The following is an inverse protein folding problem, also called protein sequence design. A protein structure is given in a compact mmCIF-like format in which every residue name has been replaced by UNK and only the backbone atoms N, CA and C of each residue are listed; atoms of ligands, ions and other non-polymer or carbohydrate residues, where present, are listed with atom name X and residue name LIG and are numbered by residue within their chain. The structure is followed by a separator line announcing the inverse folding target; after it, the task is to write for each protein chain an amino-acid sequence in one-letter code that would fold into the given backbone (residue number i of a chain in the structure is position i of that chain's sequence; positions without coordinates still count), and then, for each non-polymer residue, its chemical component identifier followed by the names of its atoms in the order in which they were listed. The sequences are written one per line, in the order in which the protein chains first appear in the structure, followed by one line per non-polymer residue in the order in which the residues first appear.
data_IF_236487774529
#
_entry.id   IF_236487774529
#
_cell.length_a   1.000
_cell.length_b   1.000
_cell.length_c   1.000
_cell.angle_alpha   90.00
_cell.angle_beta   90.00
_cell.angle_gamma   90.00
#
_symmetry.space_group_name_H-M   'P 1'
#
loop_
_entity.id
_entity.type
_entity.pdbx_description
1 polymer ?
#
# COMPACT_ATOMS: atom_id res chain seq x y z
N UNK A 1 19.00 -1.02 -38.73
CA UNK A 1 18.33 -2.54 -37.98
C UNK A 1 16.97 -2.34 -37.33
N UNK A 2 16.54 -3.41 -38.04
CA UNK A 2 15.34 -3.73 -38.13
C UNK A 2 15.33 -4.36 -35.81
N UNK A 3 14.80 -3.46 -35.29
CA UNK A 3 14.30 -4.11 -34.24
C UNK A 3 13.32 -4.64 -34.06
N UNK A 4 13.27 -6.35 -33.80
CA UNK A 4 12.64 -7.24 -33.68
C UNK A 4 11.80 -7.06 -32.41
N UNK A 5 10.35 -6.68 -32.43
CA UNK A 5 9.58 -6.42 -31.25
C UNK A 5 9.21 -7.34 -30.57
N UNK A 6 9.70 -8.09 -29.62
CA UNK A 6 9.11 -9.49 -29.32
C UNK A 6 8.00 -9.11 -28.51
N UNK A 7 6.64 -9.76 -29.06
CA UNK A 7 5.29 -9.49 -28.21
C UNK A 7 5.13 -10.62 -27.26
N UNK A 8 5.05 -10.13 -26.33
CA UNK A 8 3.78 -10.75 -25.17
C UNK A 8 3.23 -10.54 -24.40
N UNK A 9 2.29 -11.80 -23.99
CA UNK A 9 0.72 -11.94 -23.73
C UNK A 9 0.90 -11.12 -22.42
N UNK A 10 -0.07 -9.95 -22.40
CA UNK A 10 0.05 -8.86 -20.89
C UNK A 10 -0.34 -9.26 -20.05
N UNK A 11 -1.45 -11.09 -19.92
CA UNK A 11 -2.12 -11.87 -18.29
C UNK A 11 -0.96 -12.80 -18.37
N UNK A 12 -0.41 -13.80 -19.16
CA UNK A 12 -0.10 -15.00 -18.47
C UNK A 12 1.60 -14.81 -19.51
N UNK A 13 2.44 -13.82 -19.67
CA UNK A 13 3.59 -12.91 -20.37
C UNK A 13 4.00 -14.26 -21.18
N UNK A 14 3.06 -15.32 -21.71
CA UNK A 14 3.44 -15.86 -22.61
C UNK A 14 4.14 -15.52 -24.16
N UNK A 15 4.78 -15.86 -24.62
CA UNK A 15 5.19 -15.47 -26.24
C UNK A 15 4.81 -16.25 -26.94
N UNK A 16 3.59 -17.06 -26.53
CA UNK A 16 3.00 -18.25 -27.77
C UNK A 16 2.25 -17.10 -28.50
N UNK A 17 2.28 -15.99 -29.25
CA UNK A 17 1.57 -15.15 -30.07
C UNK A 17 1.07 -15.02 -31.31
N UNK A 18 -0.32 -15.13 -31.60
CA UNK A 18 -0.54 -15.08 -32.89
C UNK A 18 -1.35 -14.10 -33.30
N UNK A 19 -1.25 -13.20 -34.56
CA UNK A 19 -1.81 -12.49 -35.13
C UNK A 19 -3.50 -13.11 -35.76
N UNK A 20 -4.25 -12.18 -34.81
CA UNK A 20 -5.96 -12.05 -34.54
C UNK A 20 -6.94 -11.23 -35.56
N UNK A 21 -6.28 -11.03 -36.92
CA UNK A 21 -6.92 -9.79 -37.75
C UNK A 21 -6.94 -8.33 -37.13
N UNK A 22 -7.22 -7.62 -37.72
CA UNK A 22 -6.92 -5.98 -37.52
C UNK A 22 -8.79 -5.78 -36.68
N UNK A 23 -8.33 -4.50 -35.61
CA UNK A 23 -9.88 -3.71 -35.07
C UNK A 23 -10.12 -2.84 -35.98
N UNK A 24 -11.34 -1.80 -36.00
CA UNK A 24 -11.77 -1.10 -36.49
C UNK A 24 -10.78 0.10 -36.89
N UNK A 25 -9.87 0.47 -35.94
CA UNK A 25 -8.95 1.36 -36.13
C UNK A 25 -7.73 1.36 -37.10
N UNK A 26 -7.46 0.15 -37.52
CA UNK A 26 -6.42 -0.37 -38.10
C UNK A 26 -5.29 -0.80 -37.38
N UNK A 27 -5.49 -1.39 -36.15
CA UNK A 27 -4.87 -1.88 -34.88
C UNK A 27 -4.63 -2.94 -35.52
N UNK A 28 -3.14 -3.63 -35.26
CA UNK A 28 -3.13 -5.16 -35.49
C UNK A 28 -3.39 -5.56 -34.05
N UNK A 29 -4.65 -6.54 -33.98
CA UNK A 29 -4.75 -7.53 -32.75
C UNK A 29 -4.22 -8.99 -32.87
N UNK A 30 -4.14 -9.21 -31.58
CA UNK A 30 -2.96 -10.58 -31.33
C UNK A 30 -3.71 -11.10 -29.94
N UNK A 31 -3.79 -12.54 -29.75
CA UNK A 31 -4.19 -13.90 -29.79
C UNK A 31 -3.06 -14.76 -28.71
N UNK A 32 -3.19 -14.34 -27.79
CA UNK A 32 -2.35 -15.99 -26.78
C UNK A 32 -2.55 -17.40 -27.22
N UNK A 33 -1.89 -17.91 -27.39
CA UNK A 33 -2.30 -19.57 -27.71
C UNK A 33 -2.72 -20.27 -25.87
N UNK A 34 -1.82 -19.45 -25.58
CA UNK A 34 -2.05 -20.28 -24.24
C UNK A 34 -3.20 -19.93 -22.74
N UNK A 35 -3.37 -18.60 -22.85
CA UNK A 35 -4.45 -18.29 -22.32
C UNK A 35 -5.46 -17.70 -23.29
N UNK A 36 -5.54 -17.38 -23.78
CA UNK A 36 -6.76 -16.94 -25.25
C UNK A 36 -7.08 -15.38 -25.18
N UNK A 37 -6.42 -14.72 -24.26
CA UNK A 37 -6.74 -13.51 -24.42
C UNK A 37 -6.41 -12.53 -25.92
N UNK A 38 -7.06 -12.04 -25.98
CA UNK A 38 -7.31 -10.98 -27.20
C UNK A 38 -6.14 -10.05 -26.77
N UNK A 39 -5.71 -8.88 -27.60
CA UNK A 39 -4.85 -7.82 -26.59
C UNK A 39 -4.27 -6.91 -27.98
N UNK A 40 -3.99 -5.63 -27.88
CA UNK A 40 -3.58 -4.51 -28.81
C UNK A 40 -2.06 -5.01 -28.11
N UNK A 41 -1.06 -4.48 -28.93
CA UNK A 41 0.37 -4.49 -28.66
C UNK A 41 0.48 -2.86 -28.07
N UNK A 42 1.24 -2.65 -26.63
CA UNK A 42 0.87 -1.41 -25.98
C UNK A 42 1.59 -0.34 -26.65
N UNK A 43 2.37 -0.33 -28.08
CA UNK A 43 3.27 1.05 -28.36
C UNK A 43 1.97 1.55 -29.53
N UNK A 44 1.05 0.52 -29.79
CA UNK A 44 -0.06 1.36 -30.73
C UNK A 44 -1.76 1.79 -29.54
N UNK A 45 -1.59 1.52 -28.64
CA UNK A 45 -2.50 2.43 -27.53
C UNK A 45 -2.20 3.94 -27.41
N UNK A 46 -2.99 4.89 -27.31
CA UNK A 46 -2.64 6.00 -27.62
C UNK A 46 -3.36 6.48 -26.59
N UNK A 47 -3.90 6.03 -25.53
CA UNK A 47 -3.69 6.74 -23.88
C UNK A 47 -3.09 5.13 -23.43
N UNK A 48 -2.13 5.72 -22.44
CA UNK A 48 -1.26 4.99 -21.58
C UNK A 48 -1.68 4.52 -20.55
N UNK A 49 -2.64 5.09 -19.95
CA UNK A 49 -3.37 4.47 -19.23
C UNK A 49 -3.86 3.02 -19.11
N UNK A 50 -4.02 2.83 -20.72
CA UNK A 50 -4.51 0.86 -21.02
C UNK A 50 -3.43 0.15 -21.57
N UNK A 51 -2.20 0.77 -21.14
CA UNK A 51 -0.60 -0.36 -20.89
C UNK A 51 -0.57 -1.11 -20.01
N UNK A 52 0.08 -2.20 -20.24
CA UNK A 52 0.24 -3.49 -19.25
C UNK A 52 0.72 -3.41 -18.13
N UNK A 53 1.93 -2.36 -18.32
CA UNK A 53 2.67 -2.13 -17.18
C UNK A 53 2.44 -1.26 -16.73
N UNK A 54 1.62 -0.01 -16.76
CA UNK A 54 1.49 1.19 -16.31
C UNK A 54 0.94 1.07 -14.87
N UNK A 55 0.02 0.01 -14.37
CA UNK A 55 -0.47 -0.39 -13.11
C UNK A 55 0.71 -0.56 -11.98
N UNK A 56 1.66 -1.38 -12.34
CA UNK A 56 2.66 -1.77 -11.61
C UNK A 56 3.56 -0.40 -11.15
N UNK A 57 3.74 0.57 -12.78
CA UNK A 57 4.85 1.55 -12.50
C UNK A 57 3.66 2.68 -11.51
N UNK A 58 2.69 2.62 -11.46
CA UNK A 58 1.99 3.37 -10.91
C UNK A 58 2.14 3.23 -9.33
N UNK A 59 1.94 1.68 -8.96
CA UNK A 59 2.00 1.16 -7.89
C UNK A 59 3.59 1.08 -7.00
N UNK A 60 4.55 1.25 -7.79
CA UNK A 60 5.86 1.46 -7.39
C UNK A 60 6.25 3.10 -7.33
N UNK A 61 5.53 4.17 -8.17
CA UNK A 61 5.63 5.96 -8.12
C UNK A 61 5.01 5.71 -6.32
N UNK A 62 3.75 5.32 -6.29
CA UNK A 62 2.98 5.94 -4.88
C UNK A 62 3.89 5.21 -3.91
N UNK A 63 4.74 4.25 -3.57
CA UNK A 63 5.51 3.06 -2.82
C UNK A 63 6.91 4.59 -2.28
N UNK A 64 7.10 4.68 -3.67
CA UNK A 64 8.36 5.79 -3.52
C UNK A 64 7.98 7.30 -2.76
N UNK A 65 6.39 7.79 -2.75
CA UNK A 65 6.00 8.84 -2.15
C UNK A 65 5.37 9.89 -3.17
N UNK A 66 5.83 9.15 -4.82
CA UNK A 66 5.25 10.49 -5.47
C UNK A 66 3.39 10.44 -5.34
N UNK A 67 2.73 12.29 -5.55
CA UNK A 67 1.71 12.15 -5.02
C UNK A 67 0.99 11.68 -6.46
N UNK A 68 -0.05 11.76 -6.43
CA UNK A 68 -1.52 11.72 -7.57
C UNK A 68 -1.18 12.77 -8.69
N UNK A 69 -0.91 13.92 -8.13
CA UNK A 69 -0.46 14.82 -9.23
C UNK A 69 0.53 14.69 -10.17
N UNK A 70 1.87 13.96 -9.20
CA UNK A 70 3.10 14.01 -10.22
C UNK A 70 2.81 12.95 -11.09
N UNK A 71 2.13 11.50 -10.15
CA UNK A 71 1.74 10.43 -11.15
C UNK A 71 0.96 11.19 -12.38
N UNK A 72 -0.03 11.60 -12.55
CA UNK A 72 -1.06 12.18 -13.17
C UNK A 72 -0.21 12.88 -14.41
N UNK A 73 0.78 13.72 -14.28
CA UNK A 73 1.63 14.77 -14.72
C UNK A 73 2.70 13.82 -15.46
N UNK A 74 3.76 12.77 -14.69
CA UNK A 74 4.59 12.39 -15.30
C UNK A 74 3.87 11.23 -16.34
N UNK A 75 3.29 10.40 -15.99
CA UNK A 75 2.67 8.95 -16.71
C UNK A 75 1.49 9.78 -17.89
N UNK A 76 1.10 11.19 -17.52
CA UNK A 76 -0.21 11.31 -18.31
C UNK A 76 -1.28 10.06 -18.30
N UNK A 77 -1.56 9.88 -17.48
CA UNK A 77 -2.52 9.35 -17.33
C UNK A 77 -3.47 9.73 -16.44
N UNK A 78 -4.87 9.73 -16.55
CA UNK A 78 -5.91 10.04 -15.31
C UNK A 78 -5.89 9.78 -14.20
N UNK A 79 -6.06 11.02 -13.42
CA UNK A 79 -6.34 10.78 -11.59
C UNK A 79 -7.27 9.25 -11.55
N UNK A 80 -8.43 9.47 -11.63
CA UNK A 80 -9.27 7.91 -11.84
C UNK A 80 -8.61 6.82 -12.01
N UNK A 81 -7.43 6.57 -13.39
CA UNK A 81 -6.20 5.51 -13.52
C UNK A 81 -5.62 5.18 -11.89
N UNK A 82 -4.78 6.58 -11.51
CA UNK A 82 -4.13 6.04 -10.46
C UNK A 82 -5.40 5.98 -8.74
N UNK A 83 -6.27 6.77 -8.79
CA UNK A 83 -6.72 6.02 -8.01
C UNK A 83 -7.75 4.56 -7.99
N UNK A 84 -8.07 4.57 -9.09
CA UNK A 84 -8.03 2.99 -9.08
C UNK A 84 -7.69 1.93 -9.36
N UNK A 85 -6.13 1.94 -9.33
CA UNK A 85 -5.02 1.54 -8.93
C UNK A 85 -4.94 1.03 -7.11
N UNK A 86 -5.25 2.36 -7.05
CA UNK A 86 -4.85 1.98 -5.00
C UNK A 86 -6.08 1.15 -4.44
N UNK A 87 -6.90 1.27 -5.24
CA UNK A 87 -8.63 0.57 -4.94
C UNK A 87 -8.53 -0.88 -4.83
N UNK A 88 -7.67 -0.74 -6.54
CA UNK A 88 -7.76 -2.46 -6.65
C UNK A 88 -6.39 -3.01 -5.78
N UNK A 89 -5.47 -2.15 -5.27
CA UNK A 89 -4.37 -3.07 -4.75
C UNK A 89 -4.77 -3.26 -3.59
N UNK A 90 -5.49 -4.94 -3.30
CA UNK A 90 -5.37 -4.73 -1.58
C UNK A 90 -4.06 -5.09 -0.82
N UNK A 91 -4.11 -4.58 -0.71
CA UNK A 91 -2.63 -4.14 0.41
C UNK A 91 -2.99 -4.76 1.61
N UNK A 92 -2.48 -6.39 2.08
CA UNK A 92 -2.72 -6.66 3.03
C UNK A 92 -1.50 -6.74 3.72
N UNK A 93 -0.98 -6.00 5.04
CA UNK A 93 0.38 -6.24 5.67
C UNK A 93 0.00 -7.39 6.01
N UNK A 94 0.95 -8.59 5.63
CA UNK A 94 1.34 -9.63 6.15
C UNK A 94 2.56 -9.39 7.06
N UNK A 95 2.16 -10.35 8.39
CA UNK A 95 3.28 -10.52 9.75
C UNK A 95 4.25 -11.01 8.98
N UNK A 96 5.80 -10.88 8.77
CA UNK A 96 6.99 -11.83 8.67
C UNK A 96 7.46 -12.96 9.09
N UNK A 97 6.87 -12.65 10.71
CA UNK A 97 7.09 -13.75 11.77
C UNK A 97 5.67 -14.35 12.11
N UNK A 98 5.71 -15.05 13.04
CA UNK A 98 4.73 -15.55 13.90
C UNK A 98 5.12 -14.52 15.52
N UNK A 99 6.29 -14.95 15.67
CA UNK A 99 6.81 -14.08 16.90
C UNK A 99 7.75 -13.16 16.41
N UNK A 100 7.31 -12.19 17.95
CA UNK A 100 8.14 -11.12 18.19
C UNK A 100 8.82 -11.12 19.15
N UNK A 101 9.65 -10.85 19.64
CA UNK A 101 10.59 -10.54 20.81
C UNK A 101 10.21 -9.22 21.54
N UNK A 102 9.65 -8.42 21.08
CA UNK A 102 8.90 -6.88 21.44
C UNK A 102 8.20 -6.49 20.54
N UNK A 103 7.52 -5.91 20.45
CA UNK A 103 6.10 -5.16 19.68
C UNK A 103 6.24 -3.54 20.39
N UNK A 104 6.24 -2.32 19.67
CA UNK A 104 5.75 -1.06 20.07
C UNK A 104 4.61 -0.74 19.48
N UNK A 105 3.98 -0.60 19.90
CA UNK A 105 2.52 0.29 19.49
C UNK A 105 2.26 1.74 19.89
N UNK A 106 1.77 2.20 18.95
CA UNK A 106 1.92 3.58 18.77
C UNK A 106 0.21 4.47 18.04
N UNK A 107 -0.07 5.48 17.85
CA UNK A 107 -1.37 6.02 17.45
C UNK A 107 -0.47 7.38 16.48
N UNK A 108 -0.84 7.36 15.11
CA UNK A 108 -0.90 8.58 14.37
C UNK A 108 -2.11 9.07 13.79
N UNK A 109 -1.97 10.02 13.74
CA UNK A 109 -3.14 11.05 12.94
C UNK A 109 -2.91 11.46 11.46
N UNK A 110 -3.87 11.68 10.63
CA UNK A 110 -3.84 12.04 9.51
C UNK A 110 -4.96 12.83 9.16
N UNK A 111 -5.61 13.52 8.06
CA UNK A 111 -6.95 13.68 8.21
C UNK A 111 -7.60 13.13 6.39
N UNK A 112 -8.53 13.72 5.87
CA UNK A 112 -9.67 13.11 5.36
C UNK A 112 -10.12 14.72 4.73
N UNK A 113 -9.70 15.11 3.97
CA UNK A 113 -10.09 16.70 3.09
C UNK A 113 -9.71 17.48 3.71
N UNK A 114 -10.05 18.09 5.27
CA UNK A 114 -9.77 18.74 6.19
C UNK A 114 -9.16 18.40 7.30
N UNK A 115 -8.15 19.24 8.29
CA UNK A 115 -7.82 18.95 9.36
C UNK A 115 -9.28 18.52 10.64
N UNK A 116 -10.48 19.08 9.92
CA UNK A 116 -11.18 18.37 10.98
C UNK A 116 -11.60 16.88 10.92
N UNK A 117 -11.41 16.59 9.90
CA UNK A 117 -11.76 14.71 9.65
C UNK A 117 -10.55 14.00 9.92
N UNK A 118 -10.40 14.16 11.35
CA UNK A 118 -8.86 13.56 11.87
C UNK A 118 -9.07 12.09 11.56
N UNK A 119 -8.38 11.56 11.20
CA UNK A 119 -8.32 9.57 11.16
C UNK A 119 -7.21 9.38 12.12
N UNK A 120 -6.72 8.33 12.73
CA UNK A 120 -6.38 7.78 13.63
C UNK A 120 -5.61 6.63 12.84
N UNK A 121 -4.58 6.42 12.55
CA UNK A 121 -3.64 5.01 12.51
C UNK A 121 -3.05 4.33 13.73
N UNK A 122 -3.40 3.28 14.32
CA UNK A 122 -2.85 2.92 15.19
C UNK A 122 -2.26 1.39 14.55
N UNK A 123 -0.84 1.07 15.23
CA UNK A 123 -0.09 0.23 14.67
C UNK A 123 0.81 -0.44 15.76
N UNK A 124 1.60 -1.54 15.10
CA UNK A 124 2.16 -2.13 15.51
C UNK A 124 3.26 -2.08 14.99
N UNK A 125 4.45 -2.47 15.25
CA UNK A 125 6.08 -2.13 14.90
C UNK A 125 6.88 -3.08 15.57
N UNK A 126 7.45 -3.61 14.71
CA UNK A 126 8.83 -4.33 15.22
C UNK A 126 9.99 -3.61 14.99
N UNK A 127 10.93 -2.96 15.90
CA UNK A 127 11.88 -2.30 15.49
C UNK A 127 13.30 -2.90 15.58
N UNK A 128 13.11 -4.35 15.35
CA UNK A 128 14.32 -5.36 15.24
C UNK A 128 14.31 -5.47 13.96
N UNK A 129 13.34 -5.01 13.34
CA UNK A 129 13.08 -5.65 11.86
C UNK A 129 12.59 -4.61 10.77
N UNK A 130 12.73 -3.31 11.61
CA UNK A 130 11.46 -2.32 11.17
C UNK A 130 10.31 -2.54 10.00
N UNK A 131 9.80 -3.27 10.80
CA UNK A 131 8.44 -3.84 9.86
C UNK A 131 7.32 -2.96 11.25
N UNK A 132 6.51 -2.58 10.19
CA UNK A 132 4.78 -2.72 10.54
C UNK A 132 4.32 -3.65 10.75
N UNK A 133 3.92 -4.68 11.85
CA UNK A 133 3.70 -5.85 11.64
C UNK A 133 2.05 -5.90 11.30
N UNK A 134 1.52 -5.04 11.64
CA UNK A 134 0.02 -4.46 11.55
C UNK A 134 -0.58 -3.22 12.10
N UNK A 135 -1.59 -3.22 11.46
CA UNK A 135 -2.62 -1.88 11.79
C UNK A 135 -3.74 -1.84 12.04
N UNK A 136 -4.65 -0.49 12.24
CA UNK A 136 -5.99 0.05 12.39
C UNK A 136 -6.36 0.97 12.13
N UNK A 137 -7.08 1.30 11.37
CA UNK A 137 -8.16 2.61 11.12
C UNK A 137 -8.99 3.25 11.93
N UNK A 138 -8.82 3.98 12.38
CA UNK A 138 -10.50 4.82 13.32
C UNK A 138 -10.04 5.67 14.28
N UNK A 139 -10.76 6.24 15.41
CA UNK A 139 -10.56 7.18 15.88
C UNK A 139 -9.60 6.94 17.35
N UNK A 140 -9.29 7.46 18.26
CA UNK A 140 -8.23 7.77 19.32
C UNK A 140 -9.12 7.16 20.57
N UNK A 141 -9.29 5.73 20.41
CA UNK A 141 -10.11 5.23 22.00
C UNK A 141 -9.67 3.64 21.78
N UNK A 142 -10.21 3.64 23.11
CA UNK A 142 -10.16 2.03 23.46
C UNK A 142 -10.69 1.04 22.03
N UNK A 143 -11.63 0.92 21.58
CA UNK A 143 -12.02 0.40 20.93
C UNK A 143 -11.41 0.28 19.55
N UNK A 144 -10.41 1.45 19.12
CA UNK A 144 -9.51 0.69 17.84
C UNK A 144 -8.23 0.11 19.01
N UNK A 145 -8.06 0.31 19.83
CA UNK A 145 -6.88 -0.18 20.15
C UNK A 145 -6.96 -1.88 20.69
N UNK A 146 -7.71 -2.13 21.25
CA UNK A 146 -8.50 -3.13 21.31
C UNK A 146 -9.05 -4.07 19.38
N UNK A 147 -8.74 -3.44 18.64
CA UNK A 147 -9.16 -3.60 17.39
C UNK A 147 -7.33 -4.26 16.90
N UNK A 148 -6.73 -3.45 17.23
CA UNK A 148 -4.98 -3.78 17.01
C UNK A 148 -4.93 -5.04 17.48
N UNK A 149 -5.19 -5.52 19.22
CA UNK A 149 -4.35 -6.36 19.96
C UNK A 149 -5.97 -7.76 19.52
N UNK A 150 -6.80 -7.69 18.78
CA UNK A 150 -7.17 -8.77 18.35
C UNK A 150 -6.92 -8.93 16.60
N UNK A 151 -6.92 -7.65 16.31
CA UNK A 151 -5.85 -8.34 14.84
C UNK A 151 -4.42 -8.94 14.72
N UNK A 152 -3.84 -8.66 15.72
CA UNK A 152 -2.98 -9.26 16.20
C UNK A 152 -2.75 -10.95 16.60
N UNK A 153 -4.27 -11.42 17.28
CA UNK A 153 -4.66 -12.36 17.53
C UNK A 153 -5.08 -13.18 16.04
N UNK A 154 -5.62 -12.83 15.02
CA UNK A 154 -6.62 -13.19 14.10
C UNK A 154 -5.02 -13.36 12.88
N UNK A 155 -4.10 -12.86 13.22
CA UNK A 155 -2.76 -13.13 12.47
C UNK A 155 -2.16 -13.91 12.88
N UNK A 156 -2.37 -14.41 14.21
CA UNK A 156 -1.54 -15.48 15.08
C UNK A 156 -0.47 -14.95 15.16
N UNK A 157 -0.29 -13.53 15.32
CA UNK A 157 0.83 -13.12 15.62
C UNK A 157 1.25 -12.90 17.33
N UNK A 158 2.40 -13.86 18.15
CA UNK A 158 3.03 -13.94 19.33
C UNK A 158 4.15 -12.85 19.76
N UNK A 159 3.71 -12.25 20.52
CA UNK A 159 5.54 -11.81 21.06
C UNK A 159 5.24 -11.90 22.62
N UNK A 160 6.71 -11.57 22.96
CA UNK A 160 6.98 -11.46 24.34
C UNK A 160 6.72 -10.22 25.19
N UNK A 161 6.83 -8.98 24.47
CA UNK A 161 6.12 -7.59 25.50
C UNK A 161 5.74 -7.14 24.39
N UNK A 162 4.83 -6.29 24.93
CA UNK A 162 4.69 -4.54 24.11
C UNK A 162 5.05 -3.74 24.69
N UNK A 163 5.41 -2.32 24.51
CA UNK A 163 5.90 -0.93 24.29
C UNK A 163 4.80 -0.22 24.15
N UNK A 164 4.45 0.81 24.93
CA UNK A 164 3.78 1.42 24.65
C UNK A 164 3.51 3.02 25.49
N UNK A 165 3.20 4.08 25.20
CA UNK A 165 2.92 5.80 25.97
C UNK A 165 2.29 4.74 27.08
N UNK A 166 2.22 6.37 28.17
CA UNK A 166 0.76 5.86 28.62
C UNK A 166 -0.48 6.11 28.85
N UNK A 167 -0.94 5.81 27.74
CA UNK A 167 -2.42 6.05 27.17
C UNK A 167 -3.63 5.00 27.55
N UNK A 168 -4.02 5.25 28.52
CA UNK A 168 -5.07 4.39 29.19
C UNK A 168 -5.87 3.30 27.96
N UNK A 169 -6.22 3.71 27.05
CA UNK A 169 -6.54 2.85 25.99
C UNK A 169 -5.65 1.41 25.14
N UNK A 170 -3.92 2.07 25.47
CA UNK A 170 -3.20 1.00 25.58
C UNK A 170 -3.40 -0.27 26.54
N UNK A 171 -3.02 0.62 27.33
CA UNK A 171 -3.12 -0.13 29.14
C UNK A 171 -4.16 -1.11 29.03
N UNK A 172 -5.60 -0.79 28.74
CA UNK A 172 -6.36 -1.66 28.82
C UNK A 172 -6.44 -2.58 27.55
N UNK A 173 -6.57 -2.30 26.69
CA UNK A 173 -5.88 -3.31 25.30
C UNK A 173 -5.58 -4.17 25.49
N UNK A 174 -4.39 -4.01 26.00
CA UNK A 174 -3.18 -5.10 26.36
C UNK A 174 -2.72 -5.49 27.72
N UNK A 175 -3.99 -5.22 28.78
CA UNK A 175 -4.30 -5.90 29.99
C UNK A 175 -3.61 -6.79 30.42
N UNK A 176 -3.66 -7.97 29.28
CA UNK A 176 -2.94 -9.44 29.51
C UNK A 176 -1.50 -9.59 29.40
N UNK A 177 -1.19 -8.83 28.53
CA UNK A 177 0.35 -8.70 27.90
C UNK A 177 1.06 -8.18 28.83
N UNK A 178 2.32 -8.96 28.66
CA UNK A 178 3.71 -8.00 29.57
C UNK A 178 4.09 -6.88 28.51
N UNK A 179 3.86 -5.92 29.40
CA UNK A 179 4.37 -4.29 28.52
C UNK A 179 5.41 -3.21 29.11
N UNK A 180 6.00 -2.54 28.67
CA UNK A 180 6.82 -1.79 29.50
C UNK A 180 6.19 -0.46 28.39
N UNK A 181 5.79 0.53 29.69
CA UNK A 181 5.28 1.45 30.06
C UNK A 181 6.34 2.68 29.49
N UNK A 182 5.81 3.89 28.38
CA UNK A 182 6.69 5.11 28.56
C UNK A 182 7.83 5.44 27.45
N UNK A 183 7.74 6.74 27.08
CA UNK A 183 8.34 6.83 26.07
C UNK A 183 9.97 6.72 25.71
N UNK A 184 10.63 6.46 26.60
CA UNK A 184 11.63 5.61 25.98
C UNK A 184 11.79 4.17 25.56
N UNK A 185 10.62 3.65 25.75
CA UNK A 185 10.39 2.10 24.86
C UNK A 185 9.56 2.20 23.60
N UNK A 186 9.30 3.57 23.15
CA UNK A 186 8.89 3.74 22.14
C UNK A 186 9.23 4.76 21.09
N UNK A 187 10.54 4.79 21.34
CA UNK A 187 11.89 5.81 20.38
C UNK A 187 11.42 5.75 18.85
N UNK A 188 11.74 4.31 18.61
CA UNK A 188 11.59 3.25 16.97
C UNK A 188 10.71 3.81 16.60
N UNK A 189 9.60 3.65 17.24
CA UNK A 189 7.79 3.75 16.60
C UNK A 189 7.67 5.59 16.10
N UNK A 190 8.34 6.33 17.44
CA UNK A 190 7.88 7.94 16.98
C UNK A 190 8.94 8.53 16.01
N UNK A 191 10.28 7.56 15.10
CA UNK A 191 11.40 7.56 14.09
C UNK A 191 10.15 7.48 12.97
N UNK A 192 9.24 6.38 12.80
CA UNK A 192 8.50 5.94 11.95
C UNK A 192 7.18 7.11 11.42
N UNK A 193 6.85 7.47 13.13
CA UNK A 193 5.78 8.65 13.50
C UNK A 193 5.90 10.13 12.39
N UNK A 194 7.40 10.08 12.47
CA UNK A 194 8.11 11.19 11.96
C UNK A 194 8.08 10.83 10.42
N UNK A 195 8.72 9.80 9.56
CA UNK A 195 8.71 9.39 8.03
C UNK A 195 7.27 9.79 7.80
N UNK A 196 5.91 9.10 8.36
CA UNK A 196 5.03 9.58 8.30
C UNK A 196 4.47 10.81 7.94
N UNK A 197 4.95 11.87 8.63
CA UNK A 197 4.41 13.11 8.74
C UNK A 197 5.02 13.74 7.44
N UNK A 198 6.11 13.45 7.49
CA UNK A 198 7.50 14.03 6.12
C UNK A 198 6.49 13.18 5.13
N UNK A 199 5.88 12.42 4.77
CA UNK A 199 5.56 11.81 3.08
C UNK A 199 3.73 12.31 3.66
N UNK A 200 3.13 12.67 4.43
CA UNK A 200 1.89 13.21 4.18
C UNK A 200 1.70 14.52 4.29
N UNK A 201 2.62 15.37 4.77
CA UNK A 201 2.35 16.78 5.00
C UNK A 201 2.70 17.16 3.37
N UNK A 202 3.35 16.61 1.89
CA UNK A 202 3.51 16.94 1.20
C UNK A 202 2.12 17.01 0.20
N UNK A 203 0.68 16.54 0.65
CA UNK A 203 -0.44 16.52 -0.14
C UNK A 203 -0.46 18.10 -0.11
N UNK A 204 -0.57 19.05 -1.02
CA UNK A 204 -0.96 20.44 -0.71
C UNK A 204 -2.68 20.67 -0.37
N UNK A 205 -2.86 21.54 0.03
CA UNK A 205 -4.51 21.92 0.12
C UNK A 205 -4.63 22.25 -1.33
N UNK A 206 -5.71 21.33 -1.77
CA UNK A 206 -6.35 21.55 -3.23
C UNK A 206 -6.46 22.77 -2.66
N UNK A 207 -6.36 24.17 -3.29
CA UNK A 207 -7.38 25.23 -3.29
C UNK A 207 -8.07 25.28 -3.96
#
# INVERSE_FOLDING_TARGET
MKTQITIKCPSCLSFSIKKNGWKIYGKQNYQCKDCHRQFIHDSELKYKGCQSFIEDKIRLMLVRGCSIADIVAIEKVSKYKVLSVLVQSEYQIKPKKRYYRRLQVDEFWTYVGCKRNKVWLVYAYDPDTNEIVTFVWGKRNLTTAKQLRAKLEELSVDFGYVCCDNWDSFLTAFNFDFKKVGKYYTVDIEGNNNLFRHRMETFPESV
#
